data_IF_379059903752
#
_entry.id   IF_379059903752
#
_cell.length_a   1.000
_cell.length_b   1.000
_cell.length_c   1.000
_cell.angle_alpha   90.00
_cell.angle_beta   90.00
_cell.angle_gamma   90.00
#
_symmetry.space_group_name_H-M   'P 1'
#
loop_
_entity.id
_entity.type
_entity.pdbx_description
1 polymer ?
#
# COMPACT_ATOMS: atom_id res chain seq x y z
N UNK A 1 -40.41 41.52 1.40
CA UNK A 1 -39.12 41.87 1.70
C UNK A 1 -38.97 41.11 2.76
N UNK A 2 -39.56 40.53 3.26
CA UNK A 2 -39.18 39.38 4.84
C UNK A 2 -38.53 38.36 3.97
N UNK A 3 -39.04 37.52 2.89
CA UNK A 3 -38.78 36.24 2.32
C UNK A 3 -37.24 36.53 1.14
N UNK A 4 -37.19 37.96 0.66
CA UNK A 4 -35.32 38.35 0.09
C UNK A 4 -34.65 38.14 1.22
N UNK A 5 -34.41 38.70 2.11
CA UNK A 5 -33.83 38.33 3.26
C UNK A 5 -33.63 37.42 3.72
N UNK A 6 -34.55 36.28 4.02
CA UNK A 6 -34.26 34.94 4.54
C UNK A 6 -32.69 33.91 3.45
N UNK A 7 -33.63 34.50 1.92
CA UNK A 7 -32.64 33.83 1.06
C UNK A 7 -31.14 34.34 0.58
N UNK A 8 -30.92 35.64 1.14
CA UNK A 8 -29.76 36.36 1.12
C UNK A 8 -29.09 35.75 2.56
N UNK A 9 -29.42 35.68 3.53
CA UNK A 9 -29.14 35.38 4.65
C UNK A 9 -28.74 33.67 4.79
N UNK A 10 -29.41 32.97 3.94
CA UNK A 10 -28.81 31.46 3.92
C UNK A 10 -27.81 31.11 3.17
N UNK A 11 -27.77 32.40 1.97
CA UNK A 11 -26.35 32.39 0.76
C UNK A 11 -24.95 32.77 1.59
N UNK A 12 -25.23 33.56 2.36
CA UNK A 12 -24.13 34.09 3.42
C UNK A 12 -23.86 32.84 4.29
N UNK A 13 -24.94 31.93 5.15
CA UNK A 13 -24.50 31.19 5.75
C UNK A 13 -23.41 29.73 5.50
N UNK A 14 -24.29 29.96 3.79
CA UNK A 14 -23.37 28.58 2.75
C UNK A 14 -22.08 28.90 2.15
N UNK A 15 -21.83 30.24 2.40
CA UNK A 15 -20.15 31.07 1.77
C UNK A 15 -19.65 31.08 3.33
N UNK A 16 -20.05 31.22 4.77
CA UNK A 16 -18.92 30.88 5.38
C UNK A 16 -18.50 29.38 6.04
N UNK A 17 -19.99 28.15 5.68
CA UNK A 17 -20.02 27.26 5.83
C UNK A 17 -18.22 26.68 4.89
N UNK A 18 -18.69 26.76 4.21
CA UNK A 18 -17.33 26.15 2.90
C UNK A 18 -15.46 26.72 3.43
N UNK A 19 -15.75 27.95 3.80
CA UNK A 19 -14.24 28.53 4.78
C UNK A 19 -13.69 27.44 6.15
N UNK A 20 -14.56 26.52 6.62
CA UNK A 20 -14.39 25.48 7.37
C UNK A 20 -14.29 24.27 6.75
N UNK A 21 -13.27 24.14 6.01
CA UNK A 21 -12.52 22.97 5.51
C UNK A 21 -11.12 23.50 6.09
N UNK A 22 -10.76 23.25 7.51
CA UNK A 22 -9.67 23.40 8.20
C UNK A 22 -8.19 23.41 7.01
N UNK A 23 -7.61 24.18 7.47
CA UNK A 23 -5.96 24.55 6.42
C UNK A 23 -5.84 23.26 6.60
N UNK A 24 -5.78 22.77 5.44
CA UNK A 24 -4.70 20.87 5.18
C UNK A 24 -3.59 21.32 5.14
N UNK A 25 -2.74 20.87 6.28
CA UNK A 25 -1.35 21.40 6.05
C UNK A 25 -0.56 20.50 5.51
N UNK A 26 -0.98 19.49 4.75
CA UNK A 26 -0.68 18.30 4.35
C UNK A 26 -1.24 18.40 2.19
N UNK A 27 -0.36 17.44 1.86
CA UNK A 27 -0.45 17.05 0.56
C UNK A 27 -0.56 15.91 0.70
N UNK A 28 -1.99 15.01 0.46
CA UNK A 28 -1.91 13.58 0.53
C UNK A 28 -0.88 12.63 -0.76
N UNK A 29 -0.11 12.10 -0.62
CA UNK A 29 0.97 11.46 -1.65
C UNK A 29 -0.05 9.75 -2.09
N UNK A 30 1.05 9.00 -2.32
CA UNK A 30 1.06 7.64 -2.55
C UNK A 30 0.12 6.55 -1.83
N UNK A 31 -0.53 5.68 -1.61
CA UNK A 31 -1.12 5.12 -0.55
C UNK A 31 0.03 3.67 -0.44
N UNK A 32 1.09 3.75 0.64
CA UNK A 32 1.65 2.44 0.73
C UNK A 32 0.76 1.61 1.54
N UNK A 33 1.05 0.10 0.98
CA UNK A 33 0.66 -1.46 2.25
C UNK A 33 2.34 -1.89 2.01
N UNK A 34 2.29 -1.52 3.90
CA UNK A 34 3.60 -1.88 4.16
C UNK A 34 3.18 -3.53 5.30
N UNK A 35 4.01 -4.75 4.86
CA UNK A 35 3.64 -5.26 5.85
C UNK A 35 5.18 -5.97 6.04
N UNK A 36 5.02 -6.59 7.39
CA UNK A 36 6.57 -6.92 8.29
C UNK A 36 6.44 -8.36 8.24
N UNK A 37 7.11 -9.45 8.47
CA UNK A 37 7.33 -10.66 8.35
C UNK A 37 8.31 -11.14 9.35
N UNK A 38 8.00 -12.09 10.04
CA UNK A 38 8.56 -12.89 11.09
C UNK A 38 8.95 -14.28 9.80
N UNK A 39 10.91 -14.33 9.92
CA UNK A 39 11.19 -15.41 8.92
C UNK A 39 10.90 -17.20 10.46
N UNK A 40 10.71 -17.82 9.48
CA UNK A 40 11.03 -19.25 10.18
C UNK A 40 12.29 -19.87 10.32
N UNK A 41 12.85 -20.12 11.65
CA UNK A 41 13.79 -21.07 12.01
C UNK A 41 15.00 -21.40 10.67
N UNK A 42 16.07 -20.90 10.45
CA UNK A 42 16.77 -21.27 9.60
C UNK A 42 16.34 -21.02 7.74
N UNK A 43 15.34 -20.24 8.03
CA UNK A 43 14.16 -20.22 6.29
C UNK A 43 14.38 -18.77 5.74
N UNK A 44 15.82 -18.15 6.54
CA UNK A 44 15.97 -16.60 5.63
C UNK A 44 16.45 -17.18 4.32
N UNK A 45 17.19 -17.68 3.99
CA UNK A 45 17.65 -17.84 2.26
C UNK A 45 16.74 -18.63 1.57
N UNK A 46 15.81 -19.34 2.16
CA UNK A 46 14.51 -19.83 0.92
C UNK A 46 13.90 -18.63 1.09
N UNK A 47 13.53 -17.51 1.86
CA UNK A 47 12.76 -16.07 1.60
C UNK A 47 13.84 -15.43 0.67
N UNK A 48 14.92 -15.25 1.08
CA UNK A 48 15.65 -14.28 -0.47
C UNK A 48 15.80 -14.99 -1.46
N UNK A 49 15.58 -16.01 -1.80
CA UNK A 49 15.26 -16.85 -3.15
C UNK A 49 13.81 -16.47 -3.21
N UNK A 50 12.88 -16.96 -2.61
CA UNK A 50 11.61 -16.42 -3.21
C UNK A 50 11.25 -14.95 -3.43
N UNK A 51 12.28 -14.28 -2.78
CA UNK A 51 11.80 -12.75 -3.50
C UNK A 51 12.88 -12.59 -4.46
N UNK A 52 14.00 -13.39 -4.87
CA UNK A 52 14.39 -12.95 -6.25
C UNK A 52 13.44 -13.76 -7.19
N UNK A 53 13.04 -14.72 -7.29
CA UNK A 53 12.65 -15.61 -8.19
C UNK A 53 11.05 -15.22 -8.62
N UNK A 54 9.97 -15.17 -7.60
CA UNK A 54 9.38 -15.04 -7.46
C UNK A 54 8.46 -13.28 -7.78
N UNK A 55 9.24 -12.45 -5.87
CA UNK A 55 7.98 -11.41 -5.48
C UNK A 55 8.56 -10.21 -6.75
N UNK A 56 9.78 -10.02 -6.58
CA UNK A 56 11.20 -8.99 -7.70
C UNK A 56 10.23 -9.29 -9.23
N UNK A 57 9.93 -10.58 -9.92
CA UNK A 57 9.71 -10.50 -11.44
C UNK A 57 8.16 -10.01 -11.45
N UNK A 58 7.40 -10.25 -10.46
CA UNK A 58 6.21 -10.17 -10.67
C UNK A 58 5.98 -8.75 -10.23
N UNK A 59 6.36 -8.23 -9.32
CA UNK A 59 6.69 -6.54 -8.86
C UNK A 59 7.35 -5.18 -9.44
N UNK A 60 8.10 -6.07 -10.82
CA UNK A 60 8.89 -5.37 -11.53
C UNK A 60 7.45 -5.69 -12.81
N UNK A 61 6.83 -6.52 -12.87
CA UNK A 61 6.25 -6.30 -14.03
C UNK A 61 4.98 -5.48 -13.57
N UNK A 62 3.99 -5.11 -12.31
CA UNK A 62 3.22 -4.51 -11.91
C UNK A 62 3.97 -3.35 -11.89
N UNK A 63 4.69 -2.88 -11.73
CA UNK A 63 5.51 -1.11 -11.89
C UNK A 63 5.47 -0.94 -13.27
N UNK A 64 6.04 -2.00 -14.56
CA UNK A 64 5.29 -1.78 -15.78
C UNK A 64 4.60 -1.31 -16.36
N UNK A 65 3.58 -1.82 -15.49
CA UNK A 65 2.20 -2.22 -15.31
C UNK A 65 0.95 -0.37 -15.23
N UNK A 66 1.94 0.04 -14.66
CA UNK A 66 1.84 1.09 -13.67
C UNK A 66 0.71 0.54 -12.73
N UNK A 67 0.39 -0.69 -12.32
CA UNK A 67 -0.19 -1.23 -11.12
C UNK A 67 0.24 -0.28 -9.73
N UNK A 68 1.65 -0.47 -9.73
CA UNK A 68 1.90 0.25 -8.42
C UNK A 68 2.87 1.02 -9.06
N UNK A 69 3.45 2.22 -8.10
CA UNK A 69 4.49 3.48 -8.41
C UNK A 69 5.79 2.77 -8.16
N UNK A 70 6.31 1.89 -6.56
CA UNK A 70 7.30 1.12 -6.30
C UNK A 70 6.90 0.26 -5.80
N UNK A 71 7.98 -0.81 -5.23
CA UNK A 71 8.18 -0.89 -4.22
C UNK A 71 9.34 -1.69 -3.29
N UNK A 72 9.42 -1.86 -2.22
CA UNK A 72 10.13 -1.39 -1.12
C UNK A 72 10.92 -2.93 -0.93
N UNK A 73 12.04 -3.70 -0.30
CA UNK A 73 12.32 -4.63 0.22
C UNK A 73 12.75 -4.29 1.68
N UNK A 74 12.82 -3.72 3.16
CA UNK A 74 13.91 -3.58 4.15
C UNK A 74 13.67 -4.91 5.25
N UNK A 75 15.03 -4.89 5.66
CA UNK A 75 15.68 -5.82 6.72
C UNK A 75 15.55 -4.57 8.10
N UNK A 76 14.80 -5.79 9.12
CA UNK A 76 14.67 -4.92 10.52
C UNK A 76 16.29 -5.22 10.82
N UNK A 77 17.04 -4.26 11.15
CA UNK A 77 18.23 -4.04 11.54
C UNK A 77 18.55 -4.24 13.08
N UNK A 78 17.08 -3.88 13.69
CA UNK A 78 17.25 -4.11 15.17
C UNK A 78 16.20 -4.98 15.86
N UNK A 79 16.43 -5.42 17.33
CA UNK A 79 14.74 -6.05 17.74
C UNK A 79 14.19 -5.47 18.94
N UNK A 80 12.90 -5.18 18.65
CA UNK A 80 12.37 -4.80 19.41
C UNK A 80 11.34 -5.74 20.96
N UNK A 81 11.51 -6.94 20.38
CA UNK A 81 10.90 -7.91 21.72
C UNK A 81 11.00 -9.86 20.98
N UNK A 82 10.55 -10.47 21.41
CA UNK A 82 10.35 -11.94 20.82
C UNK A 82 9.22 -12.24 19.70
N UNK A 83 8.51 -11.44 19.60
CA UNK A 83 7.41 -11.14 18.58
C UNK A 83 7.51 -10.48 17.38
N UNK A 84 9.21 -10.22 17.15
CA UNK A 84 9.79 -9.03 16.50
C UNK A 84 9.95 -9.51 14.92
N UNK A 85 9.90 -8.60 13.76
CA UNK A 85 9.93 -9.15 12.58
C UNK A 85 11.18 -8.56 11.46
N UNK A 86 11.55 -9.63 10.68
CA UNK A 86 13.01 -9.83 10.24
C UNK A 86 13.19 -8.94 9.22
N UNK A 87 12.12 -8.69 8.48
CA UNK A 87 12.06 -7.94 7.44
C UNK A 87 9.90 -7.50 6.87
N UNK A 88 10.43 -6.70 6.27
CA UNK A 88 9.26 -6.05 5.41
C UNK A 88 9.08 -5.35 3.98
N UNK A 89 7.95 -5.66 3.21
CA UNK A 89 7.52 -5.60 2.23
C UNK A 89 6.43 -4.07 1.89
N UNK A 90 7.15 -2.96 1.15
CA UNK A 90 6.30 -2.34 0.99
C UNK A 90 6.07 -2.08 -0.24
N UNK A 91 4.46 -1.58 -0.52
CA UNK A 91 4.36 -1.59 -2.25
C UNK A 91 3.67 -0.19 -2.30
N UNK A 92 3.84 0.61 -3.13
CA UNK A 92 3.24 1.97 -3.49
C UNK A 92 2.33 1.87 -4.45
N UNK A 93 0.48 2.65 -4.23
CA UNK A 93 0.02 2.31 -4.86
C UNK A 93 -0.64 4.10 -5.35
N UNK A 94 -0.59 4.53 -6.54
CA UNK A 94 -1.23 5.84 -6.78
C UNK A 94 -1.78 6.65 -5.85
N UNK A 95 -3.15 6.08 -5.38
CA UNK A 95 -4.21 6.57 -4.48
C UNK A 95 -4.88 5.00 -3.78
N UNK A 96 -6.07 5.47 -3.21
CA UNK A 96 -6.84 4.62 -2.73
C UNK A 96 -7.69 3.54 -3.96
N UNK A 97 -8.20 4.94 -5.40
CA UNK A 97 -9.19 4.05 -6.24
C UNK A 97 -8.54 2.92 -7.13
N UNK A 98 -7.23 3.07 -7.12
CA UNK A 98 -6.26 2.63 -7.65
C UNK A 98 -6.24 0.85 -6.99
N UNK A 99 -6.91 0.39 -5.30
CA UNK A 99 -6.74 -0.61 -5.13
C UNK A 99 -7.92 -1.67 -5.40
N UNK A 100 -9.30 -0.60 -6.01
CA UNK A 100 -10.17 -1.42 -6.77
C UNK A 100 -9.95 -1.74 -7.99
N UNK A 101 -9.12 -1.65 -8.44
CA UNK A 101 -8.85 -2.11 -9.87
C UNK A 101 -7.61 -3.03 -9.97
N UNK A 102 -7.02 -3.65 -8.63
CA UNK A 102 -5.71 -4.08 -8.57
C UNK A 102 -5.98 -5.73 -9.29
N UNK A 103 -7.10 -6.31 -9.26
CA UNK A 103 -7.49 -7.74 -9.57
C UNK A 103 -7.33 -8.05 -10.94
N UNK A 104 -7.71 -7.44 -11.71
CA UNK A 104 -6.99 -8.29 -13.50
C UNK A 104 -5.97 -8.44 -13.78
N UNK A 105 -5.52 -6.74 -13.24
CA UNK A 105 -3.93 -6.50 -13.53
C UNK A 105 -3.12 -7.48 -13.30
N UNK A 106 -3.09 -7.44 -11.97
CA UNK A 106 -2.60 -8.15 -10.80
C UNK A 106 -2.51 -9.77 -11.28
N UNK A 107 -3.57 -10.51 -11.91
CA UNK A 107 -3.87 -11.37 -12.47
C UNK A 107 -3.28 -12.00 -13.85
N UNK A 108 -3.03 -11.44 -14.64
CA UNK A 108 -2.68 -11.47 -15.73
C UNK A 108 -1.02 -11.23 -15.68
N UNK A 109 -0.14 -10.74 -14.73
CA UNK A 109 0.74 -10.90 -14.70
C UNK A 109 1.35 -11.87 -13.80
N UNK A 110 0.51 -11.77 -13.29
CA UNK A 110 1.01 -13.19 -12.07
C UNK A 110 0.16 -14.58 -12.81
N UNK A 111 -0.47 -14.56 -13.37
CA UNK A 111 -0.62 -15.77 -14.77
C UNK A 111 0.52 -15.98 -15.50
N UNK A 112 0.93 -14.87 -16.43
CA UNK A 112 2.54 -14.62 -16.93
C UNK A 112 3.39 -15.31 -16.06
N UNK A 113 3.77 -15.19 -15.18
CA UNK A 113 4.76 -15.53 -14.19
C UNK A 113 4.67 -17.13 -14.09
N UNK A 114 3.92 -17.57 -13.50
CA UNK A 114 3.51 -18.63 -12.74
C UNK A 114 2.62 -19.95 -13.50
N UNK A 115 1.99 -19.24 -14.75
CA UNK A 115 1.75 -19.97 -15.74
C UNK A 115 0.26 -20.68 -15.17
N UNK A 116 0.05 -20.97 -14.44
CA UNK A 116 -1.05 -21.29 -14.31
C UNK A 116 -1.84 -20.60 -12.60
N UNK A 117 -3.00 -20.83 -12.11
CA UNK A 117 -3.82 -20.37 -10.98
C UNK A 117 -3.28 -21.32 -9.69
N UNK A 118 -2.87 -22.73 -10.03
CA UNK A 118 -2.58 -23.57 -9.22
C UNK A 118 -1.22 -23.71 -8.78
N UNK A 119 -0.40 -23.04 -9.70
CA UNK A 119 1.32 -23.19 -9.62
C UNK A 119 0.97 -21.90 -8.39
N UNK A 120 0.52 -20.85 -9.32
CA UNK A 120 0.61 -19.71 -8.20
C UNK A 120 0.10 -20.05 -6.76
N UNK A 121 -0.59 -20.51 -6.61
CA UNK A 121 -1.60 -20.82 -4.70
C UNK A 121 -0.24 -22.33 -4.43
N UNK A 122 0.17 -22.90 -5.10
CA UNK A 122 1.51 -23.59 -4.59
C UNK A 122 2.84 -22.68 -4.25
N UNK A 123 3.05 -21.51 -5.19
CA UNK A 123 4.14 -20.86 -4.48
C UNK A 123 4.00 -19.99 -3.85
N UNK A 124 2.67 -19.46 -3.32
CA UNK A 124 2.24 -19.07 -1.93
C UNK A 124 2.19 -19.80 -0.77
N UNK A 125 1.65 -21.10 -0.56
CA UNK A 125 1.70 -21.80 0.23
C UNK A 125 2.79 -22.11 1.01
N UNK A 126 4.03 -22.43 -0.67
CA UNK A 126 4.86 -22.76 -0.46
C UNK A 126 5.99 -21.74 0.43
N UNK A 127 5.85 -19.68 0.16
CA UNK A 127 5.80 -19.16 1.23
C UNK A 127 5.74 -18.70 2.25
N UNK A 128 4.62 -19.24 2.20
CA UNK A 128 3.53 -19.19 3.54
C UNK A 128 4.35 -20.38 4.84
N UNK A 129 5.39 -21.18 4.14
CA UNK A 129 5.77 -22.13 4.84
C UNK A 129 7.25 -21.40 5.57
N UNK A 130 7.81 -20.54 4.99
CA UNK A 130 9.08 -19.91 5.28
C UNK A 130 9.07 -18.91 6.32
N UNK A 131 7.53 -18.07 6.45
CA UNK A 131 7.55 -17.27 7.63
C UNK A 131 6.06 -16.91 7.55
N UNK A 132 5.85 -16.01 8.93
CA UNK A 132 4.41 -15.37 9.19
C UNK A 132 4.50 -14.26 9.09
N UNK A 133 2.96 -13.67 8.87
CA UNK A 133 3.03 -12.37 8.60
C UNK A 133 2.52 -11.47 10.37
N UNK A 134 3.68 -10.30 10.34
CA UNK A 134 3.65 -9.86 11.91
C UNK A 134 2.26 -8.43 11.37
N UNK A 135 2.58 -8.06 10.87
CA UNK A 135 1.72 -7.13 10.16
C UNK A 135 1.62 -6.32 8.92
N UNK A 136 0.10 -5.88 8.82
CA UNK A 136 0.04 -5.13 7.28
C UNK A 136 -1.00 -4.09 7.83
N UNK A 137 -0.29 -2.74 7.11
CA UNK A 137 -1.00 -1.44 7.29
C UNK A 137 -1.33 -1.01 5.90
N UNK A 138 -2.33 -0.52 5.53
CA UNK A 138 -2.07 0.72 4.41
C UNK A 138 -2.04 1.99 4.98
N UNK A 139 -0.94 2.57 4.61
CA UNK A 139 -0.94 4.25 5.01
C UNK A 139 -0.75 5.07 3.72
N UNK A 140 -1.20 6.05 4.06
CA UNK A 140 -0.98 7.37 3.47
C UNK A 140 0.08 8.30 3.39
N UNK A 141 0.62 8.38 2.33
CA UNK A 141 2.05 9.66 2.60
C UNK A 141 1.04 10.81 2.64
N UNK A 142 1.32 11.63 3.49
CA UNK A 142 1.41 13.09 3.71
C UNK A 142 2.69 13.88 3.75
N UNK A 143 3.04 14.88 2.05
CA UNK A 143 3.70 15.79 2.38
C UNK A 143 3.16 17.17 3.19
N UNK A 144 4.33 17.61 4.09
CA UNK A 144 4.08 19.08 4.51
C UNK A 144 3.71 20.19 3.57
N UNK A 145 2.55 21.11 3.89
CA UNK A 145 3.23 22.27 3.17
C UNK A 145 4.00 23.57 3.70
N UNK A 146 4.83 24.27 3.21
CA UNK A 146 5.34 25.22 3.89
C UNK A 146 4.22 26.38 4.74
N UNK A 147 5.05 26.37 5.77
CA UNK A 147 4.71 27.51 6.54
C UNK A 147 4.34 28.81 5.74
N UNK A 148 3.25 29.68 6.26
CA UNK A 148 3.01 30.75 5.81
C UNK A 148 3.94 32.23 5.61
#
# INVERSE_FOLDING_TARGET
MKRVSLVTLLLVLCFVGAQAQGQDNTIPGPVWRVSTYKVRPGKMNDVLMDLRQHFRVVNEEYKRQGVILDYKIYFNSTTDGPNDWDYAIATAYKNWAALDTLGPVADAATLKHYGSAEKRQQANDARNQLRDLVSSRLIREQTLKPLP
#
